data_IF_564891223521
#
_entry.id   IF_564891223521
#
_cell.length_a   1.000
_cell.length_b   1.000
_cell.length_c   1.000
_cell.angle_alpha   90.00
_cell.angle_beta   90.00
_cell.angle_gamma   90.00
#
_symmetry.space_group_name_H-M   'P 1'
#
loop_
_entity.id
_entity.type
_entity.pdbx_description
1 polymer ?
#
# COMPACT_ATOMS: atom_id res chain seq x y z
N UNK A 1 50.22 1.83 -36.15
CA UNK A 1 48.91 2.25 -36.31
C UNK A 1 47.84 1.21 -36.08
N UNK A 2 47.87 -0.23 -35.96
CA UNK A 2 46.95 -1.22 -35.76
C UNK A 2 46.57 -1.06 -34.16
N UNK A 3 47.23 -0.67 -33.38
CA UNK A 3 47.27 -0.74 -31.71
C UNK A 3 45.42 0.60 -31.90
N UNK A 4 45.85 1.66 -32.13
CA UNK A 4 45.05 2.62 -32.10
C UNK A 4 43.55 2.46 -32.43
N UNK A 5 43.63 2.01 -33.64
CA UNK A 5 41.99 1.07 -34.35
C UNK A 5 41.72 0.31 -33.45
N UNK A 6 42.29 -0.99 -33.19
CA UNK A 6 41.55 -2.04 -31.92
C UNK A 6 41.55 -1.31 -30.59
N UNK A 7 42.13 -0.18 -30.01
CA UNK A 7 41.22 0.63 -28.56
C UNK A 7 39.75 1.41 -28.77
N UNK A 8 39.57 2.24 -30.03
CA UNK A 8 38.91 2.69 -30.89
C UNK A 8 37.82 1.58 -31.15
N UNK A 9 37.90 0.40 -30.91
CA UNK A 9 36.33 -0.82 -31.72
C UNK A 9 36.10 -1.54 -30.20
N UNK A 10 37.28 -1.27 -29.42
CA UNK A 10 37.16 -1.79 -28.01
C UNK A 10 35.75 -1.09 -27.01
N UNK A 11 36.42 0.34 -27.18
CA UNK A 11 36.02 1.41 -26.55
C UNK A 11 34.76 1.34 -26.97
N UNK A 12 34.36 1.45 -28.53
CA UNK A 12 32.69 2.17 -28.70
C UNK A 12 31.74 0.37 -28.22
N UNK A 13 32.49 -0.46 -28.24
CA UNK A 13 32.15 -1.91 -28.15
C UNK A 13 31.40 -2.14 -26.56
N UNK A 14 32.83 -1.31 -25.87
CA UNK A 14 32.24 -0.91 -24.24
C UNK A 14 31.24 -0.21 -24.06
N UNK A 15 31.04 0.91 -24.85
CA UNK A 15 30.15 1.89 -24.25
C UNK A 15 28.85 2.09 -25.02
N UNK A 16 28.88 1.03 -26.06
CA UNK A 16 27.38 0.61 -26.75
C UNK A 16 26.86 -0.72 -25.55
N UNK A 17 27.57 -1.16 -25.15
CA UNK A 17 27.38 -2.06 -24.12
C UNK A 17 26.77 -1.77 -22.67
N UNK A 18 27.45 -0.29 -22.34
CA UNK A 18 26.92 0.26 -20.71
C UNK A 18 25.85 1.53 -21.71
N UNK A 19 25.67 1.37 -22.84
CA UNK A 19 24.47 2.73 -23.11
C UNK A 19 23.13 1.51 -22.87
N UNK A 20 23.21 0.21 -23.59
CA UNK A 20 22.03 -0.60 -23.71
C UNK A 20 22.13 -1.31 -22.12
N UNK A 21 22.84 -1.30 -21.56
CA UNK A 21 22.39 -1.96 -19.64
C UNK A 21 21.61 -0.41 -19.18
N UNK A 22 22.13 0.69 -19.56
CA UNK A 22 21.60 1.89 -19.08
C UNK A 22 19.93 2.18 -19.43
N UNK A 23 20.02 1.66 -20.38
CA UNK A 23 18.41 1.81 -21.36
C UNK A 23 17.46 0.78 -20.35
N UNK A 24 18.14 -0.88 -20.41
CA UNK A 24 17.50 -1.83 -19.62
C UNK A 24 17.00 -1.73 -18.35
N UNK A 25 18.36 -0.70 -17.54
CA UNK A 25 17.50 0.05 -16.23
C UNK A 25 16.42 1.27 -16.06
N UNK A 26 16.56 1.32 -16.93
CA UNK A 26 15.61 2.67 -17.28
C UNK A 26 14.24 1.63 -17.90
N UNK A 27 14.44 0.77 -18.48
CA UNK A 27 12.97 0.38 -19.00
C UNK A 27 12.55 -0.37 -17.55
N UNK A 28 13.40 -0.99 -16.74
CA UNK A 28 12.83 -2.14 -15.53
C UNK A 28 12.32 -1.08 -14.69
N UNK A 29 12.93 -0.21 -14.24
CA UNK A 29 12.64 0.66 -13.79
C UNK A 29 11.52 1.36 -13.82
N UNK A 30 11.21 2.09 -14.95
CA UNK A 30 9.68 2.36 -15.29
C UNK A 30 8.80 1.39 -15.41
N UNK A 31 8.90 0.51 -15.50
CA UNK A 31 8.19 -0.76 -15.11
C UNK A 31 7.18 -0.77 -13.86
N UNK A 32 8.47 -1.23 -13.35
CA UNK A 32 8.73 -1.56 -11.63
C UNK A 32 7.35 0.12 -11.27
N UNK A 33 8.12 1.28 -11.74
CA UNK A 33 7.18 2.41 -11.11
C UNK A 33 6.21 2.32 -11.48
N UNK A 34 5.20 1.89 -12.60
CA UNK A 34 3.85 1.83 -13.32
C UNK A 34 2.81 0.94 -12.57
N UNK A 35 3.91 -0.62 -12.18
CA UNK A 35 2.81 -1.78 -12.00
C UNK A 35 3.04 -1.89 -10.69
N UNK A 36 4.13 -1.46 -9.48
CA UNK A 36 4.08 -1.99 -8.52
C UNK A 36 3.13 -1.40 -7.44
N UNK A 37 2.96 0.29 -7.39
CA UNK A 37 1.72 0.66 -7.21
C UNK A 37 -0.07 0.58 -7.00
N UNK A 38 -0.29 0.14 -8.33
CA UNK A 38 -1.25 -0.65 -9.01
C UNK A 38 -1.55 -1.74 -8.21
N UNK A 39 -0.88 -2.70 -8.11
CA UNK A 39 -1.31 -3.81 -8.03
C UNK A 39 -1.06 -4.20 -6.41
N UNK A 40 -0.67 -3.38 -6.08
CA UNK A 40 -0.45 -3.32 -4.15
C UNK A 40 -1.87 -2.67 -3.49
N UNK A 41 -1.87 -1.87 -4.70
CA UNK A 41 -3.50 -0.59 -3.94
C UNK A 41 -4.52 -1.76 -3.98
N UNK A 42 -4.82 -2.30 -4.70
CA UNK A 42 -5.50 -3.41 -5.40
C UNK A 42 -5.66 -4.73 -4.44
N UNK A 43 -4.20 -5.47 -3.77
CA UNK A 43 -4.18 -6.43 -3.30
C UNK A 43 -4.82 -5.76 -1.84
N UNK A 44 -4.63 -4.40 -1.50
CA UNK A 44 -4.58 -4.36 0.01
C UNK A 44 -6.27 -3.98 0.11
N UNK A 45 -6.54 -3.27 -0.84
CA UNK A 45 -8.13 -2.70 -0.76
C UNK A 45 -9.20 -4.25 -0.70
N UNK A 46 -8.51 -5.16 -1.36
CA UNK A 46 -9.15 -6.50 -1.32
C UNK A 46 -8.92 -6.89 0.18
N UNK A 47 -7.80 -7.27 0.69
CA UNK A 47 -7.25 -7.53 2.13
C UNK A 47 -8.44 -6.76 3.09
N UNK A 48 -8.17 -5.23 3.35
CA UNK A 48 -9.13 -4.86 4.04
C UNK A 48 -10.24 -4.78 3.87
N UNK A 49 -10.80 -4.97 2.31
CA UNK A 49 -12.56 -5.47 2.44
C UNK A 49 -12.85 -6.81 2.85
N UNK A 50 -11.96 -8.03 2.87
CA UNK A 50 -12.24 -9.28 2.97
C UNK A 50 -12.06 -8.70 4.92
N UNK A 51 -11.13 -8.41 5.38
CA UNK A 51 -11.16 -8.41 6.90
C UNK A 51 -12.46 -8.13 7.69
N UNK A 52 -13.05 -6.29 6.25
CA UNK A 52 -14.02 -5.79 6.65
C UNK A 52 -15.74 -7.07 6.87
N UNK A 53 -15.32 -7.69 5.70
CA UNK A 53 -16.54 -8.41 5.88
C UNK A 53 -16.62 -9.53 7.22
N UNK A 54 -15.89 -10.42 7.08
CA UNK A 54 -15.51 -10.81 8.03
C UNK A 54 -15.84 -10.57 9.41
N UNK A 55 -14.91 -8.95 10.17
CA UNK A 55 -15.10 -8.55 10.85
C UNK A 55 -16.84 -8.38 11.31
N UNK A 56 -17.60 -7.69 10.07
CA UNK A 56 -19.24 -7.84 10.02
C UNK A 56 -20.42 -9.55 10.10
N UNK A 57 -20.13 -10.62 9.65
CA UNK A 57 -19.99 -11.20 10.22
C UNK A 57 -19.95 -11.82 11.59
N UNK A 58 -18.78 -11.35 12.24
CA UNK A 58 -18.40 -11.69 13.98
C UNK A 58 -19.74 -10.54 14.27
N UNK A 59 -19.92 -9.65 13.97
CA UNK A 59 -20.54 -8.58 14.71
C UNK A 59 -22.39 -9.55 14.69
N UNK A 60 -22.57 -9.72 13.46
CA UNK A 60 -24.01 -10.08 13.54
C UNK A 60 -24.01 -11.39 14.21
N UNK A 61 -22.60 -12.12 14.47
CA UNK A 61 -23.05 -13.49 15.06
C UNK A 61 -23.15 -13.32 16.56
N UNK A 62 -22.02 -12.34 17.24
CA UNK A 62 -21.81 -12.26 18.25
C UNK A 62 -22.58 -10.89 18.85
N UNK A 63 -22.67 -9.93 18.28
CA UNK A 63 -23.06 -8.40 18.83
C UNK A 63 -22.10 -7.69 18.70
N UNK A 64 -22.50 -6.52 18.66
CA UNK A 64 -21.55 -5.40 18.65
C UNK A 64 -20.58 -5.14 19.72
N UNK A 65 -21.30 -5.02 21.23
CA UNK A 65 -21.01 -5.08 22.66
C UNK A 65 -19.71 -6.40 23.33
N UNK A 66 -20.32 -7.86 22.92
CA UNK A 66 -19.34 -9.00 22.85
C UNK A 66 -18.22 -8.79 22.00
N UNK A 67 -18.01 -8.02 20.74
CA UNK A 67 -16.66 -8.02 19.77
C UNK A 67 -16.02 -6.74 19.65
N UNK A 68 -15.98 -6.23 20.85
CA UNK A 68 -15.10 -5.19 20.95
C UNK A 68 -13.67 -5.64 20.96
N UNK A 69 -13.18 -6.69 20.88
CA UNK A 69 -11.54 -7.13 21.12
C UNK A 69 -11.57 -7.25 19.59
N UNK A 70 -12.80 -7.64 18.84
CA UNK A 70 -12.26 -7.92 17.56
C UNK A 70 -12.53 -6.59 16.42
N UNK A 71 -12.98 -5.67 17.18
CA UNK A 71 -13.13 -4.10 16.63
C UNK A 71 -12.03 -3.63 16.24
N UNK A 72 -11.35 -3.84 17.44
CA UNK A 72 -9.73 -3.10 17.92
C UNK A 72 -9.34 -3.99 17.26
N UNK A 73 -8.90 -5.65 17.00
CA UNK A 73 -7.94 -6.16 16.34
C UNK A 73 -8.05 -5.52 14.78
N UNK A 74 -8.99 -5.29 14.51
CA UNK A 74 -9.43 -4.94 12.80
C UNK A 74 -8.86 -3.77 13.12
N UNK A 75 -9.28 -2.68 13.19
CA UNK A 75 -8.65 -1.10 13.91
C UNK A 75 -6.88 -0.76 13.74
N UNK A 76 -6.52 -1.87 14.47
CA UNK A 76 -5.03 -2.20 14.72
C UNK A 76 -4.29 -2.41 13.41
N UNK A 77 -4.88 -3.98 12.90
CA UNK A 77 -4.21 -4.86 12.00
C UNK A 77 -4.29 -3.81 10.72
N UNK A 78 -5.87 -3.29 10.06
CA UNK A 78 -5.39 -2.65 9.10
C UNK A 78 -5.63 -0.88 9.30
N UNK A 79 -5.24 -0.62 10.10
CA UNK A 79 -4.72 1.14 10.47
C UNK A 79 -5.74 1.62 10.21
N UNK A 80 -6.98 0.98 10.62
CA UNK A 80 -8.28 2.29 10.27
C UNK A 80 -9.17 2.64 11.84
N UNK A 81 -9.73 3.47 11.53
CA UNK A 81 -11.05 3.76 12.16
C UNK A 81 -12.09 3.20 11.89
N UNK A 82 -13.08 2.19 12.83
CA UNK A 82 -14.23 1.70 12.96
C UNK A 82 -14.92 2.40 13.98
N UNK A 83 -16.48 3.16 13.23
CA UNK A 83 -17.59 3.34 13.74
C UNK A 83 -18.90 2.49 13.62
N UNK A 84 -19.34 2.53 14.86
CA UNK A 84 -20.84 1.73 14.90
C UNK A 84 -21.88 3.07 15.51
N UNK A 85 -23.21 2.84 14.55
CA UNK A 85 -24.15 4.13 14.74
C UNK A 85 -25.23 2.89 15.17
N UNK A 86 -26.16 3.32 15.57
CA UNK A 86 -27.47 2.90 15.81
C UNK A 86 -28.38 3.31 14.29
N UNK A 87 -29.74 2.89 14.01
CA UNK A 87 -30.27 3.13 13.11
C UNK A 87 -30.78 4.81 12.98
N UNK A 88 -30.96 5.53 14.00
CA UNK A 88 -31.48 6.74 14.26
C UNK A 88 -29.54 7.91 13.82
N UNK A 89 -28.77 7.30 13.57
CA UNK A 89 -27.04 7.97 13.07
C UNK A 89 -26.36 8.07 14.59
N UNK A 90 -27.07 7.88 15.71
CA UNK A 90 -25.92 8.22 16.66
C UNK A 90 -24.93 7.01 16.91
N UNK A 91 -23.83 7.60 17.35
CA UNK A 91 -22.58 6.46 17.90
C UNK A 91 -22.60 5.93 19.05
N UNK A 92 -22.60 4.37 18.92
CA UNK A 92 -22.37 3.73 19.79
C UNK A 92 -21.07 3.30 20.27
N UNK A 93 -20.08 3.12 19.66
CA UNK A 93 -18.98 2.87 19.24
C UNK A 93 -17.51 3.38 18.26
N UNK A 94 -16.76 3.65 19.19
CA UNK A 94 -15.57 4.28 17.94
C UNK A 94 -14.55 4.00 18.46
N UNK A 95 -13.46 3.60 17.51
CA UNK A 95 -12.14 3.06 17.72
C UNK A 95 -11.58 3.80 17.03
N UNK A 96 -10.29 4.25 17.03
CA UNK A 96 -9.55 4.89 16.10
C UNK A 96 -7.82 4.58 16.29
N UNK A 97 -7.49 3.92 15.63
CA UNK A 97 -6.12 3.63 15.52
C UNK A 97 -5.27 4.10 14.49
N UNK A 98 -6.00 4.57 13.04
CA UNK A 98 -6.07 5.34 11.66
C UNK A 98 -4.50 6.68 12.32
N UNK A 99 -3.33 6.60 12.07
CA UNK A 99 -2.12 7.65 13.17
C UNK A 99 -2.89 9.28 11.90
N UNK A 100 -3.42 9.43 12.12
CA UNK A 100 -4.47 10.58 11.66
C UNK A 100 -3.65 11.45 12.07
N UNK A 101 -2.60 12.14 12.78
CA UNK A 101 -1.92 12.96 13.58
C UNK A 101 -0.83 13.28 12.56
N UNK A 102 -0.33 12.58 11.73
CA UNK A 102 0.50 12.47 10.76
C UNK A 102 -0.04 11.88 9.44
N UNK A 103 -1.31 11.97 9.21
CA UNK A 103 -1.77 11.62 7.54
C UNK A 103 -1.64 13.25 6.77
N UNK A 104 -0.42 12.84 6.08
CA UNK A 104 0.07 13.75 4.45
C UNK A 104 -1.89 13.83 4.04
N UNK A 105 -2.72 14.70 3.96
CA UNK A 105 -3.71 14.69 3.27
C UNK A 105 -3.83 14.58 2.27
N UNK A 106 -3.14 13.86 1.69
CA UNK A 106 -2.94 13.40 0.04
C UNK A 106 -2.53 11.67 0.36
N UNK A 107 -2.66 10.97 1.38
CA UNK A 107 -2.67 9.48 1.90
C UNK A 107 -3.93 9.23 0.85
N UNK A 108 -3.72 8.16 0.45
CA UNK A 108 -5.26 7.01 0.04
C UNK A 108 -5.83 6.58 1.02
N UNK A 109 -6.95 6.84 1.19
CA UNK A 109 -7.56 6.16 2.08
C UNK A 109 -8.84 5.42 1.67
N UNK A 110 -9.49 4.40 2.41
CA UNK A 110 -10.13 3.04 1.93
C UNK A 110 -11.60 3.64 2.90
N UNK A 111 -12.64 3.40 2.22
CA UNK A 111 -13.88 3.49 3.50
C UNK A 111 -15.05 2.30 3.04
N UNK A 112 -14.85 1.38 4.00
CA UNK A 112 -15.92 0.52 4.14
C UNK A 112 -17.06 0.77 4.90
N UNK A 113 -18.31 -0.30 4.61
CA UNK A 113 -19.48 0.36 5.19
C UNK A 113 -20.41 -1.11 4.81
N UNK A 114 -20.96 -1.49 6.40
CA UNK A 114 -21.68 -2.09 5.68
C UNK A 114 -23.28 -2.23 7.11
N UNK A 115 -24.39 -3.19 7.43
CA UNK A 115 -25.66 -3.13 8.09
C UNK A 115 -25.07 -4.49 8.47
N UNK A 116 -25.66 -4.56 9.93
CA UNK A 116 -26.06 -5.55 10.13
C UNK A 116 -27.03 -5.62 11.41
N UNK A 117 -27.81 -6.71 11.90
CA UNK A 117 -28.97 -6.93 12.43
C UNK A 117 -28.57 -7.89 14.05
N UNK A 118 -29.02 -6.98 14.78
CA UNK A 118 -29.14 -7.68 16.10
C UNK A 118 -30.01 -7.15 16.75
N UNK A 119 -30.79 -8.50 17.77
CA UNK A 119 -31.77 -8.17 18.82
C UNK A 119 -33.47 -7.30 17.66
N UNK A 120 -33.27 -7.72 16.40
CA UNK A 120 -34.19 -6.94 15.93
C UNK A 120 -34.14 -4.85 15.59
N UNK A 121 -32.78 -4.72 15.78
CA UNK A 121 -32.00 -3.67 15.39
C UNK A 121 -31.13 -3.38 14.27
N UNK A 122 -31.16 -2.01 13.85
CA UNK A 122 -30.51 -2.35 12.50
C UNK A 122 -28.88 -1.34 13.16
N UNK A 123 -27.73 -1.47 12.77
CA UNK A 123 -26.89 -1.22 12.89
C UNK A 123 -25.99 -0.89 12.25
N UNK A 124 -25.38 0.08 11.64
CA UNK A 124 -24.73 0.01 10.98
C UNK A 124 -23.03 0.70 11.44
N UNK A 125 -22.13 -0.25 10.50
CA UNK A 125 -20.72 -0.28 11.02
C UNK A 125 -19.90 0.60 9.76
N UNK A 126 -19.26 1.44 9.99
CA UNK A 126 -17.87 1.95 9.09
C UNK A 126 -16.52 1.95 9.23
N UNK A 127 -15.86 1.45 7.89
CA UNK A 127 -14.35 1.81 8.54
C UNK A 127 -13.62 2.36 7.86
N UNK A 128 -12.59 2.61 8.14
CA UNK A 128 -12.35 4.10 7.27
C UNK A 128 -10.37 3.64 7.42
N UNK A 129 -9.79 2.86 6.48
CA UNK A 129 -8.59 2.26 6.56
C UNK A 129 -7.42 3.41 6.19
N UNK A 130 -6.51 3.78 6.48
CA UNK A 130 -5.13 4.73 6.10
C UNK A 130 -4.26 3.70 5.38
N UNK A 131 -4.37 3.83 4.09
CA UNK A 131 -3.27 2.93 3.24
C UNK A 131 -2.16 3.50 2.89
N UNK A 132 -1.35 4.22 4.21
CA UNK A 132 -0.12 4.88 4.46
C UNK A 132 0.85 4.11 3.91
N UNK A 133 0.77 3.08 4.70
CA UNK A 133 1.79 1.80 4.76
C UNK A 133 2.86 1.59 2.87
N UNK A 134 1.78 1.83 2.49
CA UNK A 134 1.77 1.90 1.03
C UNK A 134 2.78 3.05 0.73
N UNK A 135 1.95 3.91 0.80
CA UNK A 135 3.26 5.46 0.43
C UNK A 135 4.18 5.80 0.74
N UNK A 136 4.65 4.80 2.24
CA UNK A 136 5.84 4.93 3.14
C UNK A 136 6.77 4.10 2.43
N UNK A 137 6.37 2.98 1.83
CA UNK A 137 7.10 1.73 1.40
C UNK A 137 7.34 2.26 -0.18
N UNK A 138 6.99 2.94 -0.82
CA UNK A 138 6.74 3.68 -2.13
C UNK A 138 8.16 4.50 -2.10
N UNK A 139 8.05 5.35 -1.07
CA UNK A 139 8.81 6.92 -1.16
C UNK A 139 10.76 5.71 -0.33
N UNK A 140 10.46 5.24 0.25
CA UNK A 140 11.71 4.17 0.38
C UNK A 140 12.30 3.70 -0.60
N UNK A 141 11.39 2.65 -1.77
CA UNK A 141 11.69 2.41 -2.88
C UNK A 141 12.46 3.49 -4.14
N UNK A 142 11.39 4.40 -4.06
CA UNK A 142 12.36 5.48 -4.59
C UNK A 142 13.42 5.83 -4.84
N UNK A 143 12.99 6.46 -3.34
CA UNK A 143 14.86 6.76 -3.07
C UNK A 143 16.46 5.80 -3.08
N UNK A 144 16.08 4.36 -3.06
CA UNK A 144 17.00 3.03 -2.86
C UNK A 144 17.48 2.82 -4.31
N UNK A 145 16.10 2.75 -5.48
CA UNK A 145 16.91 2.82 -7.09
C UNK A 145 18.07 3.16 -7.34
N UNK A 146 17.69 4.91 -7.20
CA UNK A 146 18.76 5.22 -7.64
C UNK A 146 20.14 5.17 -7.41
N UNK A 147 20.42 4.73 -5.89
CA UNK A 147 21.90 4.42 -5.10
C UNK A 147 22.10 3.30 -5.90
N UNK A 148 20.93 2.03 -5.94
CA UNK A 148 21.32 0.70 -6.66
C UNK A 148 22.04 0.30 -8.09
N UNK A 149 20.91 2.25 -8.93
CA UNK A 149 21.78 1.83 -10.51
C UNK A 149 23.11 2.73 -10.18
N UNK A 150 23.71 3.52 -9.55
CA UNK A 150 24.88 3.77 -8.96
C UNK A 150 25.56 3.00 -8.99
N UNK A 151 25.42 1.88 -7.52
CA UNK A 151 26.34 0.67 -7.35
C UNK A 151 26.56 -0.10 -8.65
N UNK A 152 25.45 -0.87 -9.41
CA UNK A 152 25.83 -1.43 -10.84
C UNK A 152 26.47 -0.57 -11.25
N UNK A 153 26.52 0.76 -11.71
CA UNK A 153 27.52 1.49 -12.61
C UNK A 153 28.96 1.38 -11.99
N UNK A 154 29.39 1.52 -10.78
CA UNK A 154 30.36 1.49 -10.22
C UNK A 154 30.94 -0.33 -10.30
N UNK A 155 30.44 -0.84 -10.19
CA UNK A 155 30.97 -2.66 -10.27
C UNK A 155 31.30 -2.61 -11.94
N UNK A 156 30.50 -1.81 -12.86
CA UNK A 156 30.53 -3.14 -14.43
C UNK A 156 31.88 -1.99 -15.23
N UNK A 157 32.63 -1.24 -14.18
CA UNK A 157 33.99 0.44 -15.10
C UNK A 157 34.86 -0.64 -14.13
#
# INVERSE_FOLDING_TARGET
MRRKISQSIQAKTFLSMLALLVVCCIIIYGMVMIFLPRNYHTELEGQVTSDFYDLVEVLERNGWEASSDSLMEFSMTNNASVEINDEYGNNLFSVNFADMENMDTSAPSMSCSATFQQGGQTYHVFANAALVAVAQSYDILLKLIPFIAVVILLISV
#
